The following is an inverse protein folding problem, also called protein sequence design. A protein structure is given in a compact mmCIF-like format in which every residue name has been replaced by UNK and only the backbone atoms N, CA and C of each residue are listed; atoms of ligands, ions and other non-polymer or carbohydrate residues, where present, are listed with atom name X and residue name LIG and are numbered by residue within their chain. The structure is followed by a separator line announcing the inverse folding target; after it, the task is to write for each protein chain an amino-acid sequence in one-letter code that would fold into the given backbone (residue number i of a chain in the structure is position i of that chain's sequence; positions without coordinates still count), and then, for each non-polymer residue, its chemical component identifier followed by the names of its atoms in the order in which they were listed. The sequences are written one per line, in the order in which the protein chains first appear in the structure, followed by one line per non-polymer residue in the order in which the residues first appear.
data_IF_051786068244
#
_entry.id   IF_051786068244
#
_cell.length_a   1.000
_cell.length_b   1.000
_cell.length_c   1.000
_cell.angle_alpha   90.00
_cell.angle_beta   90.00
_cell.angle_gamma   90.00
#
_symmetry.space_group_name_H-M   'P 1'
#
loop_
_entity.id
_entity.type
_entity.pdbx_description
1 polymer ?
#
# COMPACT_ATOMS: atom_id res chain seq x y z
N UNK A 1 54.33 -6.96 7.83
CA UNK A 1 53.09 -6.77 8.46
C UNK A 1 52.19 -5.58 7.97
N UNK A 2 51.16 -6.43 7.09
CA UNK A 2 50.14 -5.49 6.17
C UNK A 2 49.04 -5.42 7.52
N UNK A 3 48.61 -3.91 8.30
CA UNK A 3 47.35 -3.88 9.10
C UNK A 3 46.20 -4.06 8.03
N UNK A 4 45.38 -4.57 7.93
CA UNK A 4 43.89 -4.68 6.93
C UNK A 4 43.10 -4.14 8.33
N UNK A 5 43.48 -2.49 7.60
CA UNK A 5 41.92 -1.71 8.46
C UNK A 5 40.80 -2.35 8.37
N UNK A 6 40.38 -2.98 9.26
CA UNK A 6 38.80 -3.17 9.11
C UNK A 6 37.94 -1.64 9.21
N UNK A 7 37.15 -1.82 8.21
CA UNK A 7 36.10 -0.02 8.31
C UNK A 7 35.33 -0.70 9.59
N UNK A 8 35.75 0.65 10.46
CA UNK A 8 34.67 0.83 11.53
C UNK A 8 33.67 0.88 11.07
N UNK A 9 32.36 0.53 11.09
CA UNK A 9 31.23 0.93 10.87
C UNK A 9 30.95 1.91 12.30
N UNK A 10 30.67 3.41 11.49
CA UNK A 10 30.37 4.26 12.63
C UNK A 10 28.82 3.53 13.37
N UNK A 11 28.91 4.26 15.03
CA UNK A 11 27.93 3.49 15.18
C UNK A 11 26.36 4.20 15.38
N UNK A 12 26.05 3.52 14.45
CA UNK A 12 24.07 4.62 14.34
C UNK A 12 23.50 4.95 15.33
N UNK A 13 23.40 6.42 15.07
CA UNK A 13 22.91 7.30 16.13
C UNK A 13 21.59 6.93 16.41
N UNK A 14 21.14 6.81 18.11
CA UNK A 14 19.80 6.24 17.91
C UNK A 14 18.74 7.01 17.01
N UNK A 15 19.06 8.29 16.44
CA UNK A 15 17.80 8.92 15.67
C UNK A 15 17.77 7.46 14.14
N UNK A 16 18.56 7.47 13.83
CA UNK A 16 18.68 6.41 12.98
C UNK A 16 18.21 4.82 12.79
N UNK A 17 17.91 4.64 14.11
CA UNK A 17 17.11 3.16 14.52
C UNK A 17 15.66 3.78 14.64
N UNK A 18 15.56 5.10 15.36
CA UNK A 18 14.12 5.20 15.92
C UNK A 18 13.64 5.30 14.17
N UNK A 19 14.05 6.17 12.55
CA UNK A 19 13.79 6.44 11.59
C UNK A 19 13.17 5.36 10.73
N UNK A 20 14.00 4.04 11.29
CA UNK A 20 13.92 2.66 10.37
C UNK A 20 12.77 2.01 11.34
N UNK A 21 12.83 2.05 12.32
CA UNK A 21 11.78 1.59 13.06
C UNK A 21 10.11 2.01 12.74
N UNK A 22 10.13 3.76 12.48
CA UNK A 22 9.01 4.55 12.27
C UNK A 22 8.88 3.91 10.76
N UNK A 23 9.90 3.74 10.16
CA UNK A 23 9.39 3.76 8.90
C UNK A 23 8.94 2.19 8.08
N UNK A 24 9.26 1.29 9.15
CA UNK A 24 8.96 -0.52 9.11
C UNK A 24 7.59 -0.36 9.45
N UNK A 25 6.86 0.34 10.87
CA UNK A 25 5.86 0.50 11.35
C UNK A 25 5.11 0.87 10.19
N UNK A 26 5.23 2.05 9.32
CA UNK A 26 4.16 2.70 8.45
C UNK A 26 3.84 1.99 7.36
N UNK A 27 4.87 1.32 6.84
CA UNK A 27 5.07 -0.06 5.56
C UNK A 27 3.98 -0.86 5.78
N UNK A 28 3.91 -1.45 7.56
CA UNK A 28 3.25 -2.56 8.21
C UNK A 28 1.62 -2.21 8.39
N UNK A 29 1.35 -0.95 8.85
CA UNK A 29 0.03 -0.62 8.40
C UNK A 29 0.21 -0.60 7.18
N UNK A 30 0.74 0.16 6.31
CA UNK A 30 0.13 0.25 5.19
C UNK A 30 -0.29 -0.73 4.50
N UNK A 31 0.29 -2.16 4.71
CA UNK A 31 0.38 -3.49 4.20
C UNK A 31 -1.10 -4.20 5.01
N UNK A 32 -1.31 -3.50 6.26
CA UNK A 32 -2.84 -3.97 6.83
C UNK A 32 -3.80 -3.46 6.31
N UNK A 33 -4.21 -2.29 5.81
CA UNK A 33 -4.99 -1.24 5.65
C UNK A 33 -5.11 -2.04 4.05
N UNK A 34 -4.20 -2.38 3.15
CA UNK A 34 -3.79 -2.94 1.95
C UNK A 34 -5.01 -4.34 2.20
N UNK A 35 -4.68 -5.08 3.21
CA UNK A 35 -5.10 -6.67 3.29
C UNK A 35 -6.91 -6.51 3.88
N UNK A 36 -6.91 -5.41 4.92
CA UNK A 36 -8.23 -4.41 4.75
C UNK A 36 -9.19 -4.61 3.73
N UNK A 37 -8.69 -3.32 2.97
CA UNK A 37 -8.96 -3.28 1.10
C UNK A 37 -9.65 -4.47 0.18
N UNK A 38 -8.40 -5.37 0.70
CA UNK A 38 -8.82 -6.59 -0.18
C UNK A 38 -9.86 -7.75 0.47
N UNK A 39 -10.31 -7.53 2.05
CA UNK A 39 -11.33 -8.08 2.67
C UNK A 39 -12.53 -7.63 2.39
N UNK A 40 -12.77 -6.01 2.24
CA UNK A 40 -14.34 -5.29 1.98
C UNK A 40 -14.11 -5.35 0.10
N UNK A 41 -13.24 -5.47 -0.71
CA UNK A 41 -13.47 -5.98 -2.00
C UNK A 41 -13.81 -7.26 -2.33
N UNK A 42 -14.15 -7.96 -1.19
CA UNK A 42 -14.97 -9.62 -1.96
C UNK A 42 -16.10 -9.17 -1.37
N UNK A 43 -16.71 -8.28 -0.79
CA UNK A 43 -18.12 -8.46 -0.21
C UNK A 43 -18.49 -7.59 -1.54
N UNK A 44 -17.61 -7.30 -2.76
CA UNK A 44 -18.46 -6.47 -3.64
C UNK A 44 -19.23 -7.22 -4.46
N UNK A 45 -18.68 -8.57 -4.97
CA UNK A 45 -19.34 -9.53 -5.34
C UNK A 45 -20.83 -9.63 -4.65
N UNK A 46 -21.86 -9.00 -3.50
CA UNK A 46 -22.74 -9.06 -2.59
C UNK A 46 -23.92 -7.85 -3.78
N UNK A 47 -23.23 -7.34 -4.30
CA UNK A 47 -23.81 -6.15 -5.07
C UNK A 47 -24.48 -6.48 -6.20
N UNK A 48 -24.11 -7.64 -6.82
CA UNK A 48 -25.11 -8.64 -8.07
C UNK A 48 -26.45 -8.92 -7.08
N UNK A 49 -26.95 -8.73 -6.24
CA UNK A 49 -27.87 -9.72 -5.55
C UNK A 49 -29.20 -8.54 -5.90
N UNK A 50 -29.06 -7.27 -6.06
CA UNK A 50 -29.68 -6.39 -6.32
C UNK A 50 -30.10 -6.32 -7.74
N UNK A 51 -29.62 -7.07 -8.75
CA UNK A 51 -29.77 -7.57 -9.96
C UNK A 51 -30.84 -8.34 -10.18
N UNK A 52 -32.10 -7.93 -11.01
CA UNK A 52 -33.25 -8.29 -11.22
C UNK A 52 -33.49 -8.92 -13.11
N UNK A 53 -32.51 -9.54 -13.15
CA UNK A 53 -32.17 -9.87 -15.19
C UNK A 53 -31.09 -9.87 -15.42
N UNK A 54 -30.56 -9.37 -16.84
CA UNK A 54 -29.57 -9.90 -16.98
C UNK A 54 -28.71 -8.66 -16.30
N UNK A 55 -27.54 -9.04 -15.86
CA UNK A 55 -26.39 -8.10 -14.68
C UNK A 55 -25.37 -8.31 -15.88
N UNK A 56 -24.60 -6.51 -15.63
CA UNK A 56 -23.59 -6.68 -17.12
C UNK A 56 -22.47 -6.26 -15.59
N UNK A 57 -21.38 -7.30 -15.49
CA UNK A 57 -20.18 -7.82 -15.02
C UNK A 57 -19.29 -6.77 -14.93
N UNK A 58 -19.25 -5.80 -16.16
CA UNK A 58 -17.94 -5.32 -16.39
C UNK A 58 -17.68 -4.16 -15.28
N UNK A 59 -18.66 -3.40 -14.72
CA UNK A 59 -18.37 -2.43 -14.00
C UNK A 59 -17.68 -2.94 -12.70
N UNK A 60 -17.77 -4.24 -12.14
CA UNK A 60 -17.79 -5.09 -10.87
C UNK A 60 -16.58 -5.77 -10.97
N UNK A 61 -15.59 -6.40 -12.63
CA UNK A 61 -14.51 -6.56 -12.83
C UNK A 61 -13.53 -5.28 -12.67
N UNK A 62 -14.06 -4.30 -13.28
CA UNK A 62 -13.44 -2.99 -12.70
C UNK A 62 -12.92 -2.46 -11.47
N UNK A 63 -13.73 -3.10 -10.84
CA UNK A 63 -13.99 -2.62 -8.94
C UNK A 63 -13.45 -3.36 -8.65
N UNK A 64 -12.54 -4.62 -8.51
CA UNK A 64 -12.05 -5.28 -8.70
C UNK A 64 -10.23 -5.35 -8.60
N UNK A 65 -10.82 -4.36 -10.21
CA UNK A 65 -8.99 -4.38 -11.05
C UNK A 65 -8.70 -3.02 -9.98
N UNK A 66 -9.24 -1.85 -9.97
CA UNK A 66 -9.22 -0.91 -9.61
C UNK A 66 -8.76 -0.98 -7.61
N UNK A 67 -9.09 -1.41 -7.69
CA UNK A 67 -9.35 -1.81 -5.76
C UNK A 67 -8.14 -2.78 -5.20
N UNK A 68 -8.21 -3.60 -6.11
CA UNK A 68 -6.77 -4.85 -5.51
C UNK A 68 -5.81 -4.54 -6.68
N UNK A 69 -5.84 -4.11 -7.70
CA UNK A 69 -4.39 -3.96 -8.73
C UNK A 69 -4.01 -2.60 -8.62
N UNK A 70 -4.71 -1.53 -8.22
CA UNK A 70 -4.96 -0.04 -7.48
C UNK A 70 -3.96 -0.49 -6.10
N UNK A 71 -4.43 -1.04 -5.56
CA UNK A 71 -3.82 -1.37 -4.33
C UNK A 71 -2.78 -2.15 -3.97
N UNK A 72 -2.42 -3.10 -4.84
CA UNK A 72 -1.18 -3.60 -4.61
C UNK A 72 -0.19 -3.55 -5.40
N UNK A 73 -0.34 -2.11 -6.44
CA UNK A 73 0.74 -1.38 -7.29
C UNK A 73 0.99 -0.34 -6.02
N UNK A 74 0.41 0.76 -5.40
CA UNK A 74 0.13 1.56 -4.45
C UNK A 74 1.29 0.71 -3.65
N UNK A 75 0.84 -0.47 -2.61
CA UNK A 75 1.98 -1.17 -1.68
C UNK A 75 3.48 -1.22 -2.23
N UNK A 76 3.11 -2.06 -3.46
CA UNK A 76 4.55 -2.21 -4.01
C UNK A 76 5.31 -0.73 -4.44
N UNK A 77 4.49 0.18 -4.86
CA UNK A 77 5.94 1.65 -4.98
C UNK A 77 5.72 1.59 -3.71
N UNK A 78 5.24 1.90 -2.40
CA UNK A 78 5.26 2.97 -1.19
C UNK A 78 6.18 1.59 -0.59
N UNK A 79 6.85 0.43 -0.94
CA UNK A 79 8.02 -0.78 -0.63
C UNK A 79 9.05 0.40 -1.25
N UNK A 80 8.76 -0.11 -2.58
CA UNK A 80 10.17 0.56 -3.35
C UNK A 80 10.59 1.94 -2.94
N UNK A 81 10.18 2.92 -2.96
CA UNK A 81 10.61 4.35 -2.54
C UNK A 81 10.82 4.25 -1.32
N UNK A 82 10.59 3.66 0.15
CA UNK A 82 10.41 3.78 0.97
C UNK A 82 12.44 3.28 1.14
N UNK A 83 12.40 2.12 0.53
CA UNK A 83 13.72 1.27 0.35
C UNK A 83 15.07 2.71 -0.34
N UNK A 84 14.28 2.89 -1.27
CA UNK A 84 15.33 4.12 -2.00
C UNK A 84 15.57 4.85 -1.04
N UNK A 85 14.96 5.96 -0.49
CA UNK A 85 15.08 6.37 0.76
C UNK A 85 16.03 6.48 2.21
N UNK A 86 15.64 4.90 2.15
CA UNK A 86 16.61 4.47 3.28
C UNK A 86 17.66 4.57 2.63
N UNK A 87 17.98 4.27 1.58
CA UNK A 87 19.19 3.77 0.80
C UNK A 87 20.22 5.57 0.87
N UNK A 88 19.50 6.30 0.36
CA UNK A 88 19.54 7.68 0.18
C UNK A 88 19.96 8.60 1.50
N UNK A 89 19.55 7.97 2.67
CA UNK A 89 19.57 8.14 3.59
C UNK A 89 18.38 9.54 4.25
N UNK A 90 17.56 10.04 3.11
CA UNK A 90 16.46 10.81 3.15
C UNK A 90 15.12 10.45 4.03
N UNK A 91 14.47 10.71 5.20
CA UNK A 91 13.61 10.25 6.08
C UNK A 91 12.57 10.80 5.37
N UNK A 92 11.45 10.36 4.76
CA UNK A 92 10.43 10.84 4.17
C UNK A 92 9.33 9.89 5.05
N UNK A 93 9.04 9.81 6.27
CA UNK A 93 7.58 10.03 6.79
C UNK A 93 7.02 9.83 6.03
N UNK A 94 6.56 10.72 5.07
CA UNK A 94 5.35 11.54 4.11
C UNK A 94 5.36 10.21 2.92
N UNK A 95 5.82 9.27 2.69
CA UNK A 95 5.49 8.20 1.44
C UNK A 95 4.95 7.34 2.01
N UNK A 96 4.57 6.75 3.30
CA UNK A 96 4.00 5.70 3.57
C UNK A 96 2.08 6.70 3.65
N UNK A 97 2.59 7.78 4.55
CA UNK A 97 0.88 8.33 4.64
C UNK A 97 0.51 8.73 3.10
N UNK A 98 1.20 9.03 1.99
CA UNK A 98 0.61 9.30 0.99
C UNK A 98 0.43 7.79 0.43
N UNK A 99 0.96 7.02 0.68
CA UNK A 99 0.56 5.55 0.24
C UNK A 99 -0.90 4.96 0.47
N UNK A 100 -1.24 5.17 1.71
CA UNK A 100 -2.19 5.08 2.16
C UNK A 100 -3.29 5.92 2.40
N UNK A 101 -3.34 7.18 2.09
CA UNK A 101 -4.09 7.93 1.38
C UNK A 101 -4.47 7.43 0.00
N UNK A 102 -3.57 7.16 -0.96
CA UNK A 102 -3.83 6.72 -2.23
C UNK A 102 -4.88 5.34 -1.97
N UNK A 103 -4.44 4.46 -1.42
CA UNK A 103 -5.22 3.35 -1.22
C UNK A 103 -6.33 3.71 -0.66
N UNK A 104 -6.64 4.40 0.00
CA UNK A 104 -8.04 4.72 0.44
C UNK A 104 -9.06 5.38 -0.72
N UNK A 105 -8.38 6.06 -1.08
CA UNK A 105 -9.04 6.64 -2.47
C UNK A 105 -9.43 5.76 -3.79
N UNK A 106 -8.47 4.75 -3.96
CA UNK A 106 -8.67 3.12 -4.48
C UNK A 106 -10.13 2.75 -4.05
N UNK A 107 -9.83 2.39 -2.74
CA UNK A 107 -11.56 1.51 -2.38
C UNK A 107 -12.45 2.17 -2.34
N UNK A 108 -12.51 3.58 -2.23
CA UNK A 108 -13.81 4.56 -2.53
C UNK A 108 -14.19 4.52 -3.75
N UNK A 109 -13.07 4.92 -4.77
CA UNK A 109 -13.38 4.64 -6.48
C UNK A 109 -14.06 3.32 -6.99
N UNK A 110 -13.61 1.90 -6.21
CA UNK A 110 -14.10 1.03 -6.35
C UNK A 110 -15.43 0.55 -5.96
N UNK A 111 -15.72 1.23 -4.72
CA UNK A 111 -17.17 1.07 -3.87
C UNK A 111 -18.28 1.56 -4.94
N UNK A 112 -17.53 2.67 -5.67
CA UNK A 112 -18.35 3.76 -6.93
C UNK A 112 -18.76 2.85 -7.91
N UNK A 113 -17.98 2.02 -8.01
CA UNK A 113 -17.90 1.87 -9.74
C UNK A 113 -18.57 0.12 -9.28
N UNK A 114 -18.70 -0.17 -8.08
CA UNK A 114 -19.21 -1.20 -7.47
C UNK A 114 -20.94 -1.16 -7.49
N UNK A 115 -21.10 0.17 -7.25
CA UNK A 115 -22.85 0.86 -6.64
C UNK A 115 -22.91 1.03 -8.35
N UNK A 116 -22.37 1.06 -9.22
CA UNK A 116 -23.13 1.68 -10.75
C UNK A 116 -23.40 0.33 -11.50
N UNK A 117 -23.65 -0.95 -10.70
CA UNK A 117 -24.24 -1.77 -11.83
C UNK A 117 -25.82 -1.70 -11.47
N UNK A 118 -26.20 -1.35 -10.35
CA UNK A 118 -27.82 -0.79 -10.17
C UNK A 118 -28.69 -0.29 -10.83
#
# INVERSE_FOLDING_TARGET
MTFTQQPVRPPRTTNQVVDVVMTVVLLAVHGLVFIVSVYISLFFAMATDSCYGECDTAPLTAAFVVTDGGGLLTLALAIIVSIVLLVRRRLAFWVPLVGIAIQIALVIAGAHLASSIM
#
